data_IF_080701500735
#
_entry.id   IF_080701500735
#
_cell.length_a   1.000
_cell.length_b   1.000
_cell.length_c   1.000
_cell.angle_alpha   90.00
_cell.angle_beta   90.00
_cell.angle_gamma   90.00
#
_symmetry.space_group_name_H-M   'P 1'
#
loop_
_entity.id
_entity.type
_entity.pdbx_description
1 polymer ?
#
# COMPACT_ATOMS: atom_id res chain seq x y z
N UNK A 1 -123.68 17.13 -58.53
CA UNK A 1 -122.90 15.28 -59.04
C UNK A 1 -121.47 16.04 -59.50
N UNK A 2 -120.62 15.73 -58.92
CA UNK A 2 -119.72 15.00 -57.89
C UNK A 2 -118.25 15.04 -57.16
N UNK A 3 -118.19 15.03 -56.38
CA UNK A 3 -117.14 15.44 -55.07
C UNK A 3 -115.68 14.84 -55.89
N UNK A 4 -114.57 15.61 -56.30
CA UNK A 4 -113.55 14.94 -56.11
C UNK A 4 -112.56 14.56 -55.04
N UNK A 5 -112.55 13.26 -55.00
CA UNK A 5 -112.04 12.38 -53.82
C UNK A 5 -109.82 13.26 -54.22
N UNK A 6 -109.74 13.87 -52.98
CA UNK A 6 -108.51 14.00 -53.19
C UNK A 6 -107.55 13.39 -51.55
N UNK A 7 -107.80 12.03 -51.73
CA UNK A 7 -107.69 11.34 -50.55
C UNK A 7 -106.28 11.69 -50.02
N UNK A 8 -105.93 12.73 -49.10
CA UNK A 8 -105.17 12.79 -47.77
C UNK A 8 -105.06 12.01 -46.61
N UNK A 9 -104.00 11.26 -47.08
CA UNK A 9 -103.79 9.91 -46.04
C UNK A 9 -103.36 11.02 -44.63
N UNK A 10 -104.30 10.98 -44.27
CA UNK A 10 -103.76 11.49 -42.77
C UNK A 10 -103.41 10.54 -41.62
N UNK A 11 -102.21 9.82 -41.69
CA UNK A 11 -101.78 8.79 -41.10
C UNK A 11 -102.38 9.21 -39.37
N UNK A 12 -102.59 8.39 -38.15
CA UNK A 12 -102.55 8.75 -37.21
C UNK A 12 -101.37 7.73 -36.42
N UNK A 13 -100.20 8.63 -36.38
CA UNK A 13 -99.11 8.18 -35.19
C UNK A 13 -98.98 9.37 -34.42
N UNK A 14 -99.54 10.02 -33.73
CA UNK A 14 -99.60 11.34 -33.27
C UNK A 14 -99.18 11.46 -31.43
N UNK A 15 -100.10 10.60 -31.10
CA UNK A 15 -100.07 10.26 -29.49
C UNK A 15 -98.84 9.30 -28.95
N UNK A 16 -98.69 8.38 -29.88
CA UNK A 16 -97.56 7.48 -29.34
C UNK A 16 -96.20 8.64 -29.68
N UNK A 17 -95.84 8.92 -30.90
CA UNK A 17 -94.65 9.79 -30.98
C UNK A 17 -94.46 10.93 -29.82
N UNK A 18 -95.73 11.71 -29.57
CA UNK A 18 -95.76 12.60 -28.70
C UNK A 18 -95.36 11.79 -27.10
N UNK A 19 -95.81 10.80 -27.14
CA UNK A 19 -95.65 10.15 -25.67
C UNK A 19 -94.45 9.71 -25.15
N UNK A 20 -93.73 9.13 -26.58
CA UNK A 20 -92.20 8.78 -26.68
C UNK A 20 -91.05 9.92 -25.99
N UNK A 21 -91.55 11.21 -27.29
CA UNK A 21 -90.52 12.74 -26.81
C UNK A 21 -90.89 13.04 -25.66
N UNK A 22 -92.10 13.30 -24.63
CA UNK A 22 -92.32 13.79 -23.23
C UNK A 22 -91.50 12.76 -22.76
N UNK A 23 -91.33 11.11 -22.52
CA UNK A 23 -90.73 10.34 -21.59
C UNK A 23 -89.08 10.78 -21.85
N UNK A 24 -88.52 10.90 -22.91
CA UNK A 24 -87.21 11.07 -23.75
C UNK A 24 -87.07 12.24 -23.02
N UNK A 25 -87.67 13.54 -23.08
CA UNK A 25 -87.28 15.05 -22.37
C UNK A 25 -86.96 14.95 -20.72
N UNK A 26 -87.72 13.84 -20.23
CA UNK A 26 -88.02 13.49 -18.89
C UNK A 26 -86.33 12.95 -18.55
N UNK A 27 -86.20 12.02 -19.00
CA UNK A 27 -85.19 10.99 -19.03
C UNK A 27 -83.89 11.60 -19.05
N UNK A 28 -83.73 12.59 -20.31
CA UNK A 28 -82.76 13.33 -20.63
C UNK A 28 -82.34 14.47 -19.42
N UNK A 29 -83.56 15.20 -19.12
CA UNK A 29 -84.01 16.49 -17.98
C UNK A 29 -83.37 16.00 -16.60
N UNK A 30 -83.57 14.66 -16.46
CA UNK A 30 -83.47 13.80 -15.50
C UNK A 30 -81.51 13.60 -15.26
N UNK A 31 -81.06 13.14 -16.24
CA UNK A 31 -79.88 12.92 -16.29
C UNK A 31 -79.10 14.13 -16.62
N UNK A 32 -79.55 15.45 -17.19
CA UNK A 32 -78.64 16.46 -16.91
C UNK A 32 -78.09 17.11 -16.12
N UNK A 33 -79.28 16.91 -14.68
CA UNK A 33 -79.56 17.73 -13.31
C UNK A 33 -78.53 16.71 -12.99
N UNK A 34 -78.10 15.35 -12.89
CA UNK A 34 -77.45 14.51 -12.21
C UNK A 34 -75.74 14.78 -12.53
N UNK A 35 -75.77 14.75 -13.68
CA UNK A 35 -74.31 14.47 -14.10
C UNK A 35 -73.56 15.72 -13.47
N UNK A 36 -73.81 17.08 -13.64
CA UNK A 36 -73.39 18.29 -12.94
C UNK A 36 -73.37 18.16 -11.11
N UNK A 37 -74.00 17.42 -10.53
CA UNK A 37 -73.90 17.26 -8.80
C UNK A 37 -72.49 16.20 -8.68
N UNK A 38 -72.33 14.80 -10.02
CA UNK A 38 -71.17 14.22 -10.02
C UNK A 38 -70.08 14.80 -10.13
N UNK A 39 -70.00 15.90 -10.82
CA UNK A 39 -68.98 16.56 -11.57
C UNK A 39 -68.33 17.72 -10.26
N UNK A 40 -69.27 18.33 -9.73
CA UNK A 40 -69.10 18.78 -8.52
C UNK A 40 -68.21 18.03 -7.16
N UNK A 41 -68.94 16.77 -6.87
CA UNK A 41 -68.66 16.17 -5.97
C UNK A 41 -67.45 15.70 -6.60
N UNK A 42 -67.11 15.24 -7.36
CA UNK A 42 -65.45 14.75 -8.06
C UNK A 42 -64.37 16.04 -8.15
N UNK A 43 -64.54 17.65 -8.49
CA UNK A 43 -63.97 18.55 -8.58
C UNK A 43 -63.57 18.73 -6.83
N UNK A 44 -64.52 18.56 -5.87
CA UNK A 44 -64.52 19.30 -4.68
C UNK A 44 -62.96 17.85 -4.31
N UNK A 45 -63.07 17.16 -4.16
CA UNK A 45 -62.73 15.74 -3.88
C UNK A 45 -61.34 15.53 -4.22
N UNK A 46 -61.24 16.03 -5.97
CA UNK A 46 -59.64 15.75 -6.38
C UNK A 46 -58.94 16.95 -5.91
N UNK A 47 -57.91 17.30 -4.69
CA UNK A 47 -57.15 18.37 -4.25
C UNK A 47 -56.10 18.83 -5.26
N UNK A 48 -55.76 18.28 -6.82
CA UNK A 48 -55.08 18.46 -7.49
C UNK A 48 -55.14 19.06 -8.92
N UNK A 49 -56.30 19.42 -9.50
CA UNK A 49 -57.16 19.87 -10.71
C UNK A 49 -56.62 20.98 -11.19
N UNK A 50 -55.67 21.74 -11.54
CA UNK A 50 -55.54 22.55 -11.96
C UNK A 50 -56.97 23.74 -12.81
N UNK A 51 -57.66 22.97 -13.41
CA UNK A 51 -58.45 23.96 -14.35
C UNK A 51 -60.34 23.82 -13.97
N UNK A 52 -60.35 23.83 -12.44
CA UNK A 52 -61.61 23.63 -11.69
C UNK A 52 -63.02 24.73 -12.22
N UNK A 53 -62.26 25.91 -13.10
CA UNK A 53 -63.41 26.58 -13.31
C UNK A 53 -63.99 26.23 -14.98
N UNK A 54 -63.50 25.37 -15.32
CA UNK A 54 -63.71 24.55 -17.09
C UNK A 54 -64.58 23.33 -16.53
N UNK A 55 -64.31 22.68 -15.50
CA UNK A 55 -65.53 21.52 -15.17
C UNK A 55 -66.74 22.29 -14.73
N UNK A 56 -66.64 23.69 -14.36
CA UNK A 56 -67.66 24.42 -13.36
C UNK A 56 -68.76 24.92 -14.66
N UNK A 57 -67.53 25.51 -15.92
CA UNK A 57 -68.65 25.84 -17.24
C UNK A 57 -69.02 24.71 -18.12
N UNK A 58 -68.64 23.11 -17.72
CA UNK A 58 -69.26 22.29 -18.29
C UNK A 58 -70.62 21.77 -17.93
N UNK A 59 -70.40 21.71 -16.55
CA UNK A 59 -71.25 21.91 -15.77
C UNK A 59 -72.66 22.47 -15.74
N UNK A 60 -72.30 24.15 -15.71
CA UNK A 60 -73.45 25.02 -16.13
C UNK A 60 -73.90 24.91 -17.80
N UNK A 61 -73.50 24.23 -18.66
CA UNK A 61 -73.53 24.32 -20.32
C UNK A 61 -74.28 22.92 -20.03
N UNK A 62 -74.19 21.61 -19.20
CA UNK A 62 -75.21 20.87 -18.86
C UNK A 62 -76.45 21.13 -18.60
N UNK A 63 -77.13 21.80 -17.06
CA UNK A 63 -77.63 22.31 -16.50
C UNK A 63 -78.49 23.13 -17.46
N UNK A 64 -77.56 24.24 -18.49
CA UNK A 64 -78.50 25.11 -18.74
C UNK A 64 -79.17 24.32 -20.54
N UNK A 65 -78.94 23.34 -20.62
CA UNK A 65 -79.42 22.17 -22.01
C UNK A 65 -80.26 21.59 -21.35
N UNK A 66 -79.87 21.14 -20.02
CA UNK A 66 -81.13 19.70 -19.37
C UNK A 66 -82.45 20.88 -19.06
N UNK A 67 -82.39 22.53 -18.64
CA UNK A 67 -83.28 23.16 -18.40
C UNK A 67 -84.13 23.68 -19.85
N UNK A 68 -83.46 23.12 -20.86
CA UNK A 68 -83.96 23.30 -22.35
C UNK A 68 -85.30 22.29 -22.58
N UNK A 69 -84.47 21.02 -21.52
CA UNK A 69 -85.42 19.81 -22.02
C UNK A 69 -86.73 20.12 -21.15
N UNK A 70 -86.53 20.06 -19.41
CA UNK A 70 -87.53 20.54 -18.83
C UNK A 70 -88.60 21.27 -19.18
N UNK A 71 -88.27 22.79 -20.04
CA UNK A 71 -88.90 23.54 -20.62
C UNK A 71 -89.93 22.88 -21.70
N UNK A 72 -89.40 22.03 -22.98
CA UNK A 72 -90.06 21.35 -23.33
C UNK A 72 -91.09 20.71 -23.14
N UNK A 73 -91.21 20.27 -21.99
CA UNK A 73 -92.16 19.36 -20.87
C UNK A 73 -93.39 19.99 -20.57
N UNK A 74 -93.15 21.43 -20.11
CA UNK A 74 -94.39 22.17 -20.07
C UNK A 74 -94.55 22.79 -20.84
N UNK A 75 -94.36 22.73 -22.21
CA UNK A 75 -94.76 23.48 -23.24
C UNK A 75 -95.50 22.88 -24.35
N UNK A 76 -95.33 21.03 -23.47
CA UNK A 76 -96.56 20.27 -24.55
C UNK A 76 -98.73 20.10 -23.70
N UNK A 77 -98.25 20.98 -22.63
CA UNK A 77 -99.74 21.19 -21.89
C UNK A 77 -99.74 22.54 -22.02
N UNK A 78 -99.04 23.38 -21.71
CA UNK A 78 -99.48 24.65 -21.99
C UNK A 78 -98.74 25.94 -22.97
N UNK A 79 -99.39 26.22 -24.14
CA UNK A 79 -99.26 27.04 -25.20
C UNK A 79 -98.88 28.83 -24.82
N UNK A 80 -97.94 28.84 -24.20
CA UNK A 80 -98.16 30.12 -23.69
C UNK A 80 -97.14 31.43 -24.46
N UNK A 81 -97.23 32.48 -24.98
CA UNK A 81 -96.13 33.02 -25.73
C UNK A 81 -94.89 33.35 -24.47
N UNK A 82 -95.09 33.82 -22.98
CA UNK A 82 -94.30 33.38 -22.25
C UNK A 82 -93.46 32.44 -22.00
N UNK A 83 -93.79 31.08 -22.53
CA UNK A 83 -92.97 29.98 -22.12
C UNK A 83 -91.88 29.75 -23.49
N UNK A 84 -92.61 30.19 -24.76
CA UNK A 84 -91.72 30.26 -25.73
C UNK A 84 -90.72 31.64 -25.83
N UNK A 85 -91.19 32.65 -25.23
CA UNK A 85 -89.89 33.31 -24.88
C UNK A 85 -88.67 32.59 -24.04
N UNK A 86 -89.09 32.17 -22.56
CA UNK A 86 -88.39 32.03 -22.00
C UNK A 86 -87.59 30.62 -22.44
N UNK A 87 -88.21 29.75 -23.14
CA UNK A 87 -87.84 28.73 -23.78
C UNK A 87 -86.41 29.38 -25.03
N UNK A 88 -86.65 30.32 -25.51
CA UNK A 88 -85.49 31.03 -26.40
C UNK A 88 -84.34 31.83 -25.60
N UNK A 89 -84.72 32.51 -24.74
CA UNK A 89 -83.69 32.95 -23.65
C UNK A 89 -82.84 31.87 -23.25
N UNK A 90 -83.36 30.66 -22.67
CA UNK A 90 -83.13 29.22 -22.46
C UNK A 90 -81.60 28.43 -23.34
N UNK A 91 -82.13 28.72 -24.38
CA UNK A 91 -81.36 28.22 -25.92
C UNK A 91 -80.50 29.23 -26.11
N UNK A 92 -80.66 30.61 -26.24
CA UNK A 92 -79.58 31.68 -26.31
C UNK A 92 -78.28 31.14 -25.04
N UNK A 93 -78.94 31.12 -24.22
CA UNK A 93 -77.86 31.06 -23.03
C UNK A 93 -77.41 29.60 -22.81
N UNK A 94 -77.75 28.54 -23.39
CA UNK A 94 -77.02 27.25 -23.79
C UNK A 94 -75.85 27.29 -24.47
N UNK A 95 -76.23 28.51 -26.00
CA UNK A 95 -75.15 28.26 -27.07
C UNK A 95 -74.09 29.34 -26.81
N UNK A 96 -74.42 30.03 -26.15
CA UNK A 96 -73.17 31.58 -25.39
C UNK A 96 -72.45 30.56 -24.49
N UNK A 97 -72.68 29.66 -23.82
CA UNK A 97 -71.76 28.83 -22.37
C UNK A 97 -71.28 28.14 -23.21
N UNK A 98 -71.81 27.19 -24.63
CA UNK A 98 -71.35 26.12 -24.89
C UNK A 98 -70.32 26.62 -25.73
N UNK A 99 -70.42 27.84 -26.55
CA UNK A 99 -69.33 28.47 -27.79
C UNK A 99 -68.04 29.14 -26.54
N UNK A 100 -68.11 29.31 -25.15
CA UNK A 100 -66.91 29.54 -24.32
C UNK A 100 -66.19 28.25 -24.29
N UNK A 101 -67.47 27.54 -23.50
CA UNK A 101 -66.26 26.06 -23.05
C UNK A 101 -65.36 25.67 -24.10
N UNK A 102 -66.12 25.74 -25.99
CA UNK A 102 -65.29 24.98 -26.73
C UNK A 102 -63.86 25.63 -27.04
N UNK A 103 -64.36 27.11 -26.71
CA UNK A 103 -62.43 27.97 -26.93
C UNK A 103 -61.86 27.34 -25.72
N UNK A 104 -62.31 27.50 -25.12
CA UNK A 104 -61.27 27.37 -23.62
C UNK A 104 -60.84 26.12 -23.57
N UNK A 105 -61.86 24.82 -24.22
CA UNK A 105 -61.31 23.48 -24.53
C UNK A 105 -59.90 23.46 -25.79
N UNK A 106 -59.77 24.47 -26.45
CA UNK A 106 -58.71 24.01 -27.74
C UNK A 106 -57.56 24.88 -26.72
N UNK A 107 -57.69 25.55 -26.02
CA UNK A 107 -56.34 25.85 -25.14
C UNK A 107 -56.00 25.28 -23.94
N UNK A 108 -56.76 24.40 -23.25
CA UNK A 108 -56.42 23.30 -22.35
C UNK A 108 -55.95 21.88 -22.51
N UNK A 109 -56.09 21.52 -23.84
CA UNK A 109 -55.76 20.04 -23.98
C UNK A 109 -54.39 20.30 -24.57
N UNK A 110 -53.66 21.31 -25.09
CA UNK A 110 -52.26 21.43 -25.52
C UNK A 110 -51.26 21.65 -23.98
N UNK A 111 -51.99 22.17 -23.14
CA UNK A 111 -51.43 22.15 -21.65
C UNK A 111 -50.90 20.46 -21.03
N UNK A 112 -52.55 20.11 -21.37
CA UNK A 112 -52.50 18.89 -20.56
C UNK A 112 -51.92 17.54 -21.11
N UNK A 113 -51.45 18.09 -22.27
CA UNK A 113 -50.62 16.96 -23.39
C UNK A 113 -49.26 17.25 -22.59
N UNK A 114 -48.63 18.56 -22.58
CA UNK A 114 -47.33 18.71 -22.43
C UNK A 114 -46.68 18.64 -21.18
N UNK A 115 -47.83 18.62 -20.22
CA UNK A 115 -47.41 17.80 -18.56
C UNK A 115 -47.14 16.46 -19.06
N UNK A 116 -47.90 15.24 -19.56
CA UNK A 116 -47.40 14.24 -19.89
C UNK A 116 -46.42 14.13 -20.69
N UNK A 117 -45.85 14.71 -21.59
CA UNK A 117 -44.23 14.29 -22.44
C UNK A 117 -43.71 15.03 -21.27
N UNK A 118 -43.75 16.14 -20.54
CA UNK A 118 -42.76 16.05 -19.64
C UNK A 118 -42.25 15.41 -18.49
N UNK A 119 -43.03 14.98 -17.86
CA UNK A 119 -43.10 13.64 -17.04
C UNK A 119 -42.42 12.42 -17.39
N UNK A 120 -42.56 12.06 -19.10
CA UNK A 120 -42.08 10.91 -19.35
C UNK A 120 -40.85 11.29 -19.95
N UNK A 121 -40.47 12.41 -20.00
CA UNK A 121 -39.05 12.77 -20.09
C UNK A 121 -37.88 13.03 -19.04
N UNK A 122 -38.56 13.76 -18.21
CA UNK A 122 -38.14 13.37 -16.72
C UNK A 122 -37.84 12.02 -16.40
N UNK A 123 -38.66 11.02 -16.49
CA UNK A 123 -38.51 9.57 -16.02
C UNK A 123 -37.09 8.92 -17.04
N UNK A 124 -37.14 9.16 -18.07
CA UNK A 124 -36.09 8.80 -19.11
C UNK A 124 -35.19 9.22 -18.50
N UNK A 125 -34.63 10.52 -18.64
CA UNK A 125 -33.24 11.10 -18.43
C UNK A 125 -33.08 10.75 -16.53
N UNK A 126 -33.98 10.44 -15.58
CA UNK A 126 -33.95 10.17 -14.46
C UNK A 126 -33.43 8.48 -14.40
N UNK A 127 -33.86 7.74 -15.32
CA UNK A 127 -33.56 6.10 -15.09
C UNK A 127 -32.08 6.36 -16.10
N UNK A 128 -31.65 7.19 -16.99
CA UNK A 128 -30.53 7.55 -17.77
C UNK A 128 -29.40 7.73 -16.14
N UNK A 129 -29.65 8.93 -15.69
CA UNK A 129 -28.78 9.07 -14.77
C UNK A 129 -28.75 8.47 -13.60
N UNK A 130 -29.48 7.03 -13.40
CA UNK A 130 -29.38 6.22 -12.78
C UNK A 130 -28.91 4.89 -12.80
N UNK A 131 -28.54 4.92 -13.88
CA UNK A 131 -27.77 3.92 -14.98
C UNK A 131 -26.17 4.44 -15.01
N UNK A 132 -26.01 5.65 -15.26
CA UNK A 132 -24.53 6.75 -14.88
C UNK A 132 -24.29 6.51 -13.44
N UNK A 133 -25.13 7.07 -12.60
CA UNK A 133 -24.67 6.61 -11.08
C UNK A 133 -24.46 5.24 -10.72
N UNK A 134 -25.53 4.51 -11.46
CA UNK A 134 -24.58 2.95 -10.94
C UNK A 134 -23.18 2.28 -11.41
N UNK A 135 -22.98 2.79 -12.20
CA UNK A 135 -21.76 2.65 -13.40
C UNK A 135 -20.30 3.38 -11.92
N UNK A 136 -20.52 4.68 -12.03
CA UNK A 136 -19.85 5.71 -11.37
C UNK A 136 -19.43 4.66 -9.68
N UNK A 137 -20.81 4.57 -9.13
CA UNK A 137 -20.83 3.81 -7.57
C UNK A 137 -19.93 2.60 -7.85
N UNK A 138 -19.89 1.36 -8.81
CA UNK A 138 -18.66 0.66 -8.94
C UNK A 138 -17.77 0.88 -9.50
N UNK A 139 -17.10 1.94 -9.82
CA UNK A 139 -16.31 2.57 -10.36
C UNK A 139 -15.62 2.85 -8.48
N UNK A 140 -16.05 3.47 -7.81
CA UNK A 140 -15.45 4.48 -6.83
C UNK A 140 -15.20 2.99 -5.42
N UNK A 141 -16.40 2.23 -5.81
CA UNK A 141 -16.11 0.47 -5.10
C UNK A 141 -14.89 -0.06 -5.38
N UNK A 142 -14.85 -0.30 -6.88
CA UNK A 142 -13.76 -0.95 -6.69
C UNK A 142 -12.23 -0.22 -6.31
N UNK A 143 -12.17 1.33 -6.99
CA UNK A 143 -10.95 1.83 -6.53
C UNK A 143 -10.56 1.95 -5.20
N UNK A 144 -11.59 2.36 -3.99
CA UNK A 144 -11.66 1.50 -2.89
C UNK A 144 -10.80 0.62 -2.42
N UNK A 145 -11.12 -0.68 -3.10
CA UNK A 145 -10.74 -1.98 -2.50
C UNK A 145 -9.44 -2.02 -3.19
N UNK A 146 -9.17 -1.62 -4.19
CA UNK A 146 -8.17 -1.37 -4.85
C UNK A 146 -7.13 -0.41 -3.65
N UNK A 147 -7.66 0.66 -3.49
CA UNK A 147 -6.78 1.53 -2.43
C UNK A 147 -6.62 0.39 -1.23
N UNK A 148 -7.64 0.00 -0.51
CA UNK A 148 -7.24 -0.75 0.63
C UNK A 148 -5.98 -1.76 0.64
N UNK A 149 -6.27 -2.31 -0.90
CA UNK A 149 -4.69 -3.53 -0.75
C UNK A 149 -3.83 -2.90 -1.11
N UNK A 150 -3.67 -1.72 -1.39
CA UNK A 150 -2.17 -1.18 -1.49
C UNK A 150 -1.47 -0.89 -0.12
N UNK A 151 -2.57 -0.49 0.67
CA UNK A 151 -2.22 -0.11 2.26
C UNK A 151 -1.77 -1.35 3.17
N UNK A 152 -2.49 -2.58 2.62
CA UNK A 152 -2.28 -3.90 3.38
C UNK A 152 -0.75 -4.30 2.36
N UNK A 153 -0.61 -3.86 1.34
CA UNK A 153 0.87 -4.32 0.72
C UNK A 153 2.01 -3.94 1.33
N UNK A 154 1.79 -2.48 1.39
CA UNK A 154 3.05 -2.02 1.92
C UNK A 154 2.96 -2.25 3.66
N UNK A 155 2.58 -3.17 4.35
CA UNK A 155 2.51 -3.32 5.53
C UNK A 155 3.01 -4.90 5.85
N UNK A 156 3.45 -5.38 4.59
CA UNK A 156 3.66 -6.78 4.57
C UNK A 156 5.19 -6.59 3.97
N UNK A 157 6.31 -7.62 5.03
CA UNK A 157 7.99 -7.58 4.88
C UNK A 157 8.28 -8.53 4.17
N UNK A 158 6.80 -9.53 3.85
CA UNK A 158 8.14 -11.04 3.20
C UNK A 158 7.50 -10.92 1.85
N UNK A 159 8.09 -11.11 0.86
CA UNK A 159 8.05 -11.21 -0.72
C UNK A 159 7.19 -11.69 -0.96
N UNK A 160 7.03 -13.64 -0.84
CA UNK A 160 5.88 -14.00 -0.69
C UNK A 160 4.85 -14.18 -0.65
N UNK A 161 4.66 -13.68 0.64
CA UNK A 161 2.95 -13.00 1.05
C UNK A 161 2.89 -11.66 0.28
N UNK A 162 3.32 -10.89 -0.14
CA UNK A 162 3.19 -9.68 -0.60
C UNK A 162 2.88 -10.24 -2.19
N UNK A 163 3.32 -11.15 -3.08
CA UNK A 163 2.95 -11.08 -4.04
C UNK A 163 1.88 -11.94 -4.22
N UNK A 164 1.76 -13.07 -3.37
CA UNK A 164 0.85 -14.29 -3.47
C UNK A 164 -1.12 -13.09 -3.19
N UNK A 165 -0.47 -12.12 -2.09
CA UNK A 165 -2.10 -12.02 -1.89
C UNK A 165 -2.40 -10.20 -2.51
N UNK A 166 -1.49 -9.99 -3.48
CA UNK A 166 -1.52 -8.89 -4.56
C UNK A 166 -2.03 -9.59 -5.57
N UNK A 167 -1.81 -10.28 -6.31
CA UNK A 167 -2.27 -11.35 -7.13
C UNK A 167 -3.69 -11.46 -7.14
N UNK A 168 -3.82 -12.68 -5.76
CA UNK A 168 -5.26 -13.06 -5.46
C UNK A 168 -6.71 -11.75 -5.51
N UNK A 169 -6.00 -10.66 -4.28
CA UNK A 169 -6.86 -9.77 -4.13
C UNK A 169 -6.82 -8.99 -5.86
N UNK A 170 -6.14 -8.68 -6.14
CA UNK A 170 -5.98 -7.97 -7.83
C UNK A 170 -7.18 -8.99 -8.76
N UNK A 171 -7.11 -10.29 -8.38
CA UNK A 171 -7.84 -11.30 -9.19
C UNK A 171 -9.37 -10.92 -8.43
N UNK A 172 -9.61 -11.16 -7.44
CA UNK A 172 -10.90 -10.65 -6.88
C UNK A 172 -11.69 -9.56 -7.40
N UNK A 173 -10.91 -8.31 -7.38
CA UNK A 173 -11.37 -6.62 -7.23
C UNK A 173 -11.64 -6.54 -8.66
N UNK A 174 -10.75 -7.25 -9.31
CA UNK A 174 -10.97 -6.95 -11.05
C UNK A 174 -11.47 -7.88 -12.00
N UNK A 175 -12.14 -8.94 -11.47
CA UNK A 175 -12.90 -10.20 -11.94
C UNK A 175 -11.92 -10.44 -12.55
N UNK A 176 -10.28 -11.35 -12.54
CA UNK A 176 -9.45 -11.69 -13.20
C UNK A 176 -9.91 -13.40 -13.96
N UNK A 177 -9.10 -13.97 -15.07
CA UNK A 177 -9.41 -15.07 -15.06
C UNK A 177 -7.80 -15.85 -15.28
N UNK A 178 -6.90 -14.87 -14.98
CA UNK A 178 -5.60 -14.98 -14.64
C UNK A 178 -5.22 -13.85 -14.41
N UNK A 179 -3.82 -14.39 -13.42
CA UNK A 179 -3.04 -12.73 -13.06
C UNK A 179 -1.57 -13.18 -12.87
N UNK A 180 -0.29 -13.21 -13.56
CA UNK A 180 0.76 -13.84 -13.87
C UNK A 180 1.77 -12.95 -13.12
N UNK A 181 2.85 -13.20 -13.07
CA UNK A 181 3.97 -11.99 -12.52
C UNK A 181 5.01 -12.96 -12.75
N UNK A 182 6.09 -12.43 -14.27
CA UNK A 182 7.46 -12.42 -14.68
C UNK A 182 8.23 -11.84 -13.90
N UNK A 183 9.33 -12.16 -13.59
CA UNK A 183 10.04 -11.90 -12.83
C UNK A 183 11.90 -12.02 -13.60
N UNK A 184 13.22 -11.29 -13.64
CA UNK A 184 13.82 -11.88 -14.07
C UNK A 184 14.80 -12.51 -14.01
N UNK A 185 15.25 -13.72 -14.54
CA UNK A 185 16.46 -14.92 -13.74
C UNK A 185 17.31 -14.08 -13.56
N UNK A 186 18.31 -15.17 -12.96
CA UNK A 186 19.22 -14.83 -12.46
C UNK A 186 20.44 -14.37 -13.26
N UNK A 187 20.31 -15.30 -14.49
CA UNK A 187 21.25 -14.59 -16.00
C UNK A 187 20.90 -13.27 -16.30
N UNK A 188 19.80 -12.84 -15.91
CA UNK A 188 19.38 -11.03 -16.55
C UNK A 188 18.82 -11.76 -17.82
N UNK A 189 18.69 -12.66 -18.73
CA UNK A 189 18.50 -12.87 -20.12
C UNK A 189 16.89 -13.03 -20.61
N UNK A 190 16.31 -14.02 -19.18
CA UNK A 190 14.89 -14.44 -19.62
C UNK A 190 14.30 -13.81 -18.81
N UNK A 191 12.64 -13.66 -18.50
CA UNK A 191 11.69 -13.73 -17.15
C UNK A 191 11.32 -14.89 -16.98
N UNK A 192 11.31 -15.35 -15.79
CA UNK A 192 10.63 -16.52 -15.37
C UNK A 192 9.39 -16.27 -14.47
N UNK A 193 8.47 -16.73 -15.15
CA UNK A 193 7.20 -16.82 -14.29
C UNK A 193 7.45 -17.69 -12.90
N UNK A 194 7.17 -16.35 -11.95
CA UNK A 194 7.18 -16.58 -10.25
C UNK A 194 5.99 -16.99 -9.77
N UNK A 195 4.77 -16.50 -10.86
CA UNK A 195 3.54 -16.64 -9.94
C UNK A 195 2.18 -16.37 -10.73
N UNK A 196 1.45 -17.22 -9.85
CA UNK A 196 0.46 -17.34 -11.24
C UNK A 196 -0.88 -17.61 -10.56
N UNK A 197 -2.33 -17.11 -10.30
CA UNK A 197 -3.87 -16.89 -9.77
C UNK A 197 -4.10 -18.16 -10.41
N UNK A 198 -4.17 -18.90 -11.21
CA UNK A 198 -4.95 -19.98 -11.82
C UNK A 198 -4.15 -21.09 -12.23
N UNK A 199 -2.67 -21.28 -12.47
CA UNK A 199 -1.94 -22.08 -12.37
C UNK A 199 -1.78 -22.54 -14.41
N UNK A 200 -2.75 -21.38 -15.01
CA UNK A 200 -2.93 -22.24 -16.38
C UNK A 200 -1.92 -21.91 -17.27
N UNK A 201 -0.56 -21.42 -16.90
CA UNK A 201 1.12 -21.33 -17.30
C UNK A 201 1.81 -22.12 -16.12
N UNK A 202 2.52 -23.00 -16.57
CA UNK A 202 3.43 -23.74 -15.55
C UNK A 202 4.16 -23.00 -14.98
N UNK A 203 4.30 -22.62 -13.68
CA UNK A 203 5.62 -22.55 -12.63
C UNK A 203 6.98 -22.64 -13.24
N UNK A 204 8.16 -21.76 -13.83
CA UNK A 204 9.18 -22.27 -13.96
C UNK A 204 9.33 -21.46 -15.73
N UNK A 205 8.18 -21.45 -16.74
CA UNK A 205 8.35 -20.87 -17.48
C UNK A 205 9.25 -20.29 -17.83
N UNK A 206 9.92 -20.06 -18.87
CA UNK A 206 11.12 -18.75 -19.21
C UNK A 206 10.21 -18.22 -20.80
N UNK A 207 10.63 -17.00 -20.49
CA UNK A 207 10.31 -16.15 -21.92
C UNK A 207 11.79 -15.08 -22.27
N UNK A 208 12.13 -15.18 -23.27
CA UNK A 208 13.22 -13.91 -23.72
C UNK A 208 13.22 -12.72 -23.46
N UNK A 209 13.82 -11.72 -22.25
CA UNK A 209 13.83 -10.34 -22.64
C UNK A 209 13.43 -9.82 -23.79
N UNK A 210 14.36 -9.89 -24.47
CA UNK A 210 14.73 -9.27 -25.99
C UNK A 210 13.80 -9.59 -26.86
N UNK A 211 12.65 -10.12 -26.51
CA UNK A 211 10.95 -10.05 -27.69
C UNK A 211 10.52 -8.36 -27.71
N UNK A 212 10.48 -7.76 -28.90
CA UNK A 212 9.52 -6.99 -28.95
C UNK A 212 8.12 -6.04 -28.29
N UNK A 213 7.99 -7.25 -27.56
CA UNK A 213 6.78 -7.20 -27.25
C UNK A 213 7.04 -6.72 -25.48
N UNK A 214 7.94 -7.27 -24.88
CA UNK A 214 8.53 -7.67 -23.59
C UNK A 214 9.19 -5.92 -23.67
N UNK A 215 9.82 -5.72 -24.72
CA UNK A 215 10.74 -4.43 -24.74
C UNK A 215 9.85 -3.39 -24.52
N UNK A 216 8.62 -3.22 -25.29
CA UNK A 216 7.95 -2.38 -25.75
C UNK A 216 7.19 -1.67 -23.95
N UNK A 217 6.56 -3.11 -23.63
CA UNK A 217 6.11 -3.23 -22.14
C UNK A 217 7.19 -2.11 -20.98
N UNK A 218 8.41 -2.41 -21.12
CA UNK A 218 8.94 -1.83 -20.42
C UNK A 218 9.25 -0.56 -20.46
N UNK A 219 9.27 0.12 -21.89
CA UNK A 219 9.46 1.13 -21.80
C UNK A 219 8.20 2.09 -22.00
N UNK A 220 7.26 1.07 -21.54
CA UNK A 220 5.92 1.68 -21.08
C UNK A 220 5.94 2.51 -19.58
N UNK A 221 5.33 3.25 -19.44
CA UNK A 221 5.13 3.47 -17.67
C UNK A 221 3.83 2.62 -17.56
N UNK A 222 2.66 3.11 -18.54
CA UNK A 222 1.19 2.51 -18.52
C UNK A 222 1.28 1.10 -18.89
N UNK A 223 0.00 0.90 -17.94
CA UNK A 223 -0.52 -1.04 -18.53
C UNK A 223 -0.91 -0.63 -19.81
N UNK A 224 -0.19 -1.93 -20.58
CA UNK A 224 0.00 -1.89 -22.30
C UNK A 224 -0.90 -3.32 -22.47
N UNK A 225 -2.29 -2.73 -23.21
CA UNK A 225 -2.77 -3.79 -23.97
C UNK A 225 -1.78 -4.80 -24.79
N UNK A 226 -2.23 -6.25 -24.36
CA UNK A 226 -1.11 -7.10 -25.41
C UNK A 226 -2.20 -7.92 -26.17
N UNK A 227 -1.36 -8.39 -27.27
CA UNK A 227 -2.40 -9.55 -28.15
C UNK A 227 -2.40 -10.60 -27.53
N UNK A 228 -3.63 -11.68 -27.26
CA UNK A 228 -3.49 -12.66 -27.04
C UNK A 228 -3.17 -13.74 -27.46
N UNK A 229 -2.10 -13.89 -28.59
CA UNK A 229 -1.02 -14.36 -29.01
C UNK A 229 0.25 -14.70 -28.11
N UNK A 230 0.12 -13.71 -27.45
CA UNK A 230 1.67 -13.59 -26.55
C UNK A 230 2.63 -14.27 -25.85
N UNK A 231 3.89 -14.78 -25.94
CA UNK A 231 3.88 -15.74 -25.27
C UNK A 231 3.89 -15.31 -23.78
N UNK A 232 3.95 -14.37 -23.23
CA UNK A 232 3.76 -13.67 -21.49
C UNK A 232 2.29 -14.38 -21.19
N UNK A 233 1.33 -14.50 -22.36
CA UNK A 233 0.10 -14.93 -21.91
C UNK A 233 -0.78 -16.14 -22.79
N UNK A 234 -0.04 -17.42 -22.64
CA UNK A 234 -0.19 -18.65 -23.09
C UNK A 234 -1.70 -19.19 -22.23
N UNK A 235 -2.56 -18.67 -23.58
CA UNK A 235 -3.58 -19.94 -22.57
C UNK A 235 -4.42 -21.27 -23.07
N UNK A 236 -4.78 -22.02 -22.40
CA UNK A 236 -5.04 -23.08 -22.79
C UNK A 236 -6.61 -23.08 -23.23
N UNK A 237 -6.53 -23.04 -24.77
CA UNK A 237 -7.55 -23.20 -25.38
C UNK A 237 -8.94 -24.48 -24.92
N UNK A 238 -9.86 -24.05 -24.11
CA UNK A 238 -10.74 -24.69 -24.15
C UNK A 238 -12.00 -25.24 -25.68
N UNK A 239 -12.77 -26.17 -26.13
CA UNK A 239 -13.07 -26.36 -27.45
C UNK A 239 -14.72 -25.12 -26.95
N UNK A 240 -14.47 -24.94 -27.42
CA UNK A 240 -16.14 -23.94 -27.39
C UNK A 240 -16.03 -22.63 -28.12
N UNK A 241 -17.53 -21.88 -28.59
CA UNK A 241 -16.89 -20.38 -28.74
C UNK A 241 -16.28 -19.51 -28.53
N UNK A 242 -14.99 -19.17 -28.76
CA UNK A 242 -14.04 -18.81 -28.14
C UNK A 242 -13.83 -17.14 -28.74
N UNK A 243 -13.89 -16.31 -27.50
CA UNK A 243 -13.86 -14.87 -27.48
C UNK A 243 -12.57 -14.49 -27.46
N UNK A 244 -11.52 -14.35 -28.06
CA UNK A 244 -10.39 -13.75 -27.60
C UNK A 244 -10.45 -12.78 -25.78
N UNK A 245 -9.54 -13.02 -24.91
CA UNK A 245 -9.64 -12.47 -23.94
C UNK A 245 -9.04 -10.99 -24.26
N UNK A 246 -9.29 -9.91 -23.60
CA UNK A 246 -8.52 -8.93 -22.94
C UNK A 246 -7.65 -8.61 -22.69
N UNK A 247 -6.12 -8.61 -22.74
CA UNK A 247 -4.80 -8.65 -22.09
C UNK A 247 -4.12 -7.68 -21.80
N UNK A 248 -4.07 -7.33 -20.50
CA UNK A 248 -3.00 -6.16 -19.95
C UNK A 248 -1.78 -6.46 -19.17
N UNK A 249 -0.58 -5.67 -19.91
CA UNK A 249 0.46 -6.00 -19.14
C UNK A 249 1.25 -4.71 -18.61
N UNK A 250 1.78 -4.58 -17.34
CA UNK A 250 2.17 -3.50 -16.73
C UNK A 250 3.68 -3.69 -16.01
N UNK A 251 4.58 -3.26 -16.51
CA UNK A 251 5.64 -3.26 -15.83
C UNK A 251 6.24 -3.10 -14.31
N UNK A 252 7.19 -3.73 -13.74
CA UNK A 252 6.93 -3.54 -11.85
C UNK A 252 8.20 -3.26 -11.60
N UNK A 253 9.17 -1.81 -11.68
CA UNK A 253 10.04 -1.76 -11.31
C UNK A 253 10.58 -2.56 -10.39
N UNK A 254 11.74 -3.47 -10.80
CA UNK A 254 12.20 -3.90 -9.43
C UNK A 254 13.71 -3.24 -8.79
N UNK A 255 13.99 -2.62 -7.57
CA UNK A 255 15.00 -2.20 -7.27
C UNK A 255 16.09 -3.20 -6.83
N UNK A 256 17.15 -3.01 -7.62
CA UNK A 256 18.21 -3.95 -7.24
C UNK A 256 19.13 -3.49 -6.33
N UNK A 257 19.59 -3.38 -5.32
CA UNK A 257 20.56 -3.01 -4.29
C UNK A 257 21.81 -3.48 -4.78
N UNK A 258 22.53 -2.93 -5.52
CA UNK A 258 24.19 -3.63 -5.81
C UNK A 258 24.88 -3.82 -4.85
N UNK A 259 25.08 -5.16 -4.56
CA UNK A 259 26.11 -5.48 -3.58
C UNK A 259 26.95 -4.71 -2.33
N UNK A 260 26.21 -5.01 -1.62
CA UNK A 260 27.24 -4.69 0.02
C UNK A 260 28.32 -5.98 -0.27
N UNK A 261 28.74 -6.53 -1.25
CA UNK A 261 29.62 -7.54 -1.41
C UNK A 261 31.04 -5.70 -1.94
N UNK A 262 31.58 -5.66 -1.40
CA UNK A 262 33.20 -4.86 -1.24
C UNK A 262 33.90 -5.82 -1.73
N UNK A 263 34.01 -5.84 -3.56
CA UNK A 263 35.10 -5.87 -4.73
C UNK A 263 34.31 -6.45 -5.68
N UNK A 264 35.25 -5.94 -6.73
CA UNK A 264 35.55 -6.45 -8.14
C UNK A 264 34.51 -7.02 -9.09
N UNK A 265 34.10 -5.73 -10.07
CA UNK A 265 33.46 -5.41 -11.53
C UNK A 265 32.03 -6.33 -11.45
N UNK A 266 31.70 -5.87 -12.88
CA UNK A 266 31.22 -4.74 -13.90
C UNK A 266 29.44 -4.45 -13.59
N UNK A 267 29.49 -3.05 -14.05
CA UNK A 267 28.04 -2.91 -14.12
C UNK A 267 27.25 -3.35 -14.99
N UNK A 268 26.26 -3.88 -14.40
CA UNK A 268 24.71 -5.12 -14.64
C UNK A 268 23.81 -4.07 -14.87
N UNK A 269 23.13 -4.01 -15.98
CA UNK A 269 22.27 -3.07 -16.15
C UNK A 269 21.13 -2.20 -14.55
N UNK A 270 21.50 -0.86 -14.77
CA UNK A 270 21.05 -0.04 -14.15
C UNK A 270 19.08 0.10 -13.76
N UNK A 271 18.39 -0.84 -14.97
CA UNK A 271 16.89 -1.26 -14.26
C UNK A 271 16.34 -2.50 -14.16
N UNK A 272 16.09 -3.29 -13.58
CA UNK A 272 15.40 -4.91 -13.75
C UNK A 272 14.02 -4.38 -13.77
N UNK A 273 13.19 -5.36 -14.43
CA UNK A 273 11.65 -4.97 -14.43
C UNK A 273 11.23 -6.57 -14.08
N UNK A 274 10.13 -6.30 -13.68
CA UNK A 274 9.64 -7.78 -14.10
C UNK A 274 7.92 -7.00 -14.49
N UNK A 275 7.55 -8.41 -15.21
CA UNK A 275 6.12 -7.90 -15.75
C UNK A 275 4.79 -8.59 -15.33
N UNK A 276 3.91 -7.70 -14.75
CA UNK A 276 2.44 -8.39 -14.30
C UNK A 276 1.76 -8.30 -15.64
N UNK A 277 0.86 -9.09 -16.08
CA UNK A 277 0.19 -9.95 -16.75
C UNK A 277 -1.40 -10.38 -16.27
N UNK A 278 -1.84 -9.15 -16.67
CA UNK A 278 -3.56 -9.72 -16.17
C UNK A 278 -4.71 -9.97 -17.32
N UNK A 279 -5.49 -10.85 -17.78
CA UNK A 279 -6.34 -11.08 -18.24
C UNK A 279 -7.83 -11.42 -17.93
N UNK A 280 -8.45 -10.60 -18.84
CA UNK A 280 -9.93 -10.78 -18.73
C UNK A 280 -10.54 -12.27 -19.14
N UNK A 281 -11.84 -12.57 -18.52
CA UNK A 281 -12.50 -13.64 -18.52
C UNK A 281 -12.77 -14.05 -20.54
N UNK A 282 -12.96 -15.21 -20.72
CA UNK A 282 -13.21 -15.29 -21.95
C UNK A 282 -14.53 -15.29 -22.74
N UNK A 283 -15.36 -15.35 -21.52
CA UNK A 283 -16.56 -15.74 -21.56
C UNK A 283 -17.61 -14.78 -21.74
N UNK A 284 -17.36 -13.33 -21.13
CA UNK A 284 -18.19 -12.15 -21.29
C UNK A 284 -17.93 -11.14 -22.00
N UNK A 285 -17.01 -11.08 -23.28
CA UNK A 285 -16.62 -9.86 -24.29
C UNK A 285 -16.59 -8.64 -23.53
N UNK A 286 -15.69 -8.80 -22.45
CA UNK A 286 -15.64 -7.52 -21.25
C UNK A 286 -14.21 -7.55 -22.04
N UNK A 287 -13.91 -5.76 -22.26
CA UNK A 287 -12.87 -5.06 -22.68
C UNK A 287 -12.18 -4.74 -21.49
N UNK A 288 -11.11 -3.88 -21.19
CA UNK A 288 -10.48 -3.37 -20.02
C UNK A 288 -10.94 -1.32 -20.49
N UNK A 289 -11.41 -1.02 -19.39
CA UNK A 289 -11.95 0.37 -19.33
C UNK A 289 -10.66 0.98 -18.79
N UNK A 290 -10.82 2.35 -18.98
CA UNK A 290 -9.56 2.96 -19.02
C UNK A 290 -8.96 3.55 -17.92
N UNK A 291 -10.30 3.35 -16.49
CA UNK A 291 -9.97 3.77 -14.95
C UNK A 291 -9.50 2.65 -14.54
N UNK A 292 -9.59 0.89 -15.16
CA UNK A 292 -9.35 -0.06 -14.36
C UNK A 292 -7.88 0.08 -15.02
N UNK A 293 -6.76 0.58 -16.02
CA UNK A 293 -5.79 0.56 -16.41
C UNK A 293 -4.86 1.70 -15.47
N UNK A 294 -5.67 2.89 -15.10
CA UNK A 294 -4.73 3.34 -14.40
C UNK A 294 -5.48 2.96 -12.78
N UNK A 295 -5.88 1.97 -12.52
CA UNK A 295 -5.68 1.10 -11.05
C UNK A 295 -4.89 0.17 -11.25
N UNK A 296 -4.60 -0.26 -11.97
CA UNK A 296 -3.66 -1.20 -12.21
C UNK A 296 -1.72 -0.98 -12.10
N UNK A 297 -1.56 0.69 -12.72
CA UNK A 297 -0.88 1.50 -12.79
C UNK A 297 -0.26 1.74 -11.45
N UNK A 298 -1.38 2.54 -10.51
CA UNK A 298 -1.13 2.28 -8.96
C UNK A 298 -0.54 0.98 -8.25
N UNK A 299 -1.43 0.00 -8.26
CA UNK A 299 -0.63 -1.33 -8.04
C UNK A 299 0.33 -1.61 -7.85
N UNK A 300 0.66 -1.33 -9.30
CA UNK A 300 2.05 -2.05 -9.94
C UNK A 300 3.23 -1.23 -9.34
N UNK A 301 3.36 0.33 -9.20
CA UNK A 301 4.23 0.98 -8.38
C UNK A 301 4.05 0.62 -6.79
N UNK A 302 2.76 0.36 -6.50
CA UNK A 302 2.84 -0.23 -4.81
C UNK A 302 3.46 -1.43 -4.48
N UNK A 303 3.32 -2.37 -5.75
CA UNK A 303 3.89 -3.56 -6.01
C UNK A 303 5.72 -3.54 -5.72
N UNK A 304 5.60 -2.73 -6.80
CA UNK A 304 7.21 -1.96 -6.91
C UNK A 304 7.88 -1.59 -5.54
N UNK A 305 7.34 -1.08 -4.94
CA UNK A 305 7.74 -0.29 -3.30
C UNK A 305 7.80 -1.12 -2.58
N UNK A 306 6.70 -2.53 -2.25
CA UNK A 306 7.09 -3.54 -1.22
C UNK A 306 7.73 -4.30 -1.35
N UNK A 307 7.96 -4.75 -2.77
CA UNK A 307 8.96 -5.92 -2.57
C UNK A 307 10.40 -5.12 -2.55
N UNK A 308 10.74 -3.86 -3.26
CA UNK A 308 12.04 -3.05 -2.39
C UNK A 308 12.51 -2.79 -1.14
N UNK A 309 11.23 -2.85 -0.62
CA UNK A 309 11.72 -2.74 1.18
C UNK A 309 11.43 -4.18 1.53
N UNK A 310 10.96 -4.96 0.99
CA UNK A 310 11.20 -6.38 1.34
C UNK A 310 12.78 -7.34 0.89
N UNK A 311 13.09 -6.26 -0.40
CA UNK A 311 14.77 -7.15 -0.42
C UNK A 311 15.51 -6.25 0.05
N UNK A 312 15.29 -4.88 0.74
CA UNK A 312 16.01 -3.87 1.97
C UNK A 312 16.19 -5.11 2.73
N UNK A 313 14.91 -5.77 3.41
CA UNK A 313 15.52 -6.02 4.47
C UNK A 313 15.75 -7.34 4.86
N UNK A 314 15.85 -8.24 3.80
CA UNK A 314 16.54 -9.40 3.77
C UNK A 314 17.70 -9.19 3.40
N UNK A 315 18.08 -8.32 2.60
CA UNK A 315 19.83 -7.84 2.77
C UNK A 315 20.09 -7.58 4.11
N UNK A 316 19.72 -6.62 4.27
CA UNK A 316 20.02 -5.98 5.78
C UNK A 316 19.84 -7.23 7.17
N UNK A 317 18.92 -8.17 7.47
CA UNK A 317 19.19 -9.41 8.13
C UNK A 317 20.14 -10.17 7.73
N UNK A 318 20.59 -10.83 6.35
CA UNK A 318 21.71 -11.48 6.12
C UNK A 318 23.32 -10.55 6.73
N UNK A 319 23.06 -9.40 6.12
CA UNK A 319 24.08 -8.30 6.52
C UNK A 319 24.70 -8.16 8.33
N UNK A 320 23.50 -8.39 8.90
CA UNK A 320 23.78 -8.23 10.44
C UNK A 320 23.73 -9.60 10.72
N UNK A 321 22.86 -10.98 10.37
CA UNK A 321 23.84 -11.99 10.80
C UNK A 321 25.29 -12.40 10.68
N UNK A 322 25.54 -12.48 9.10
CA UNK A 322 27.10 -12.27 8.91
C UNK A 322 28.34 -11.31 10.17
N UNK A 323 28.16 -10.29 10.38
CA UNK A 323 28.60 -9.39 11.36
C UNK A 323 27.82 -10.11 12.69
N UNK A 324 27.15 -10.86 13.19
CA UNK A 324 27.05 -11.36 14.14
C UNK A 324 27.91 -12.88 14.41
N UNK A 325 28.09 -13.59 13.56
CA UNK A 325 28.69 -14.69 13.35
C UNK A 325 30.53 -13.93 13.55
N UNK A 326 30.90 -13.26 12.53
CA UNK A 326 32.33 -12.77 12.92
C UNK A 326 32.60 -12.06 14.10
N UNK A 327 31.58 -11.14 14.69
CA UNK A 327 31.83 -10.88 16.44
C UNK A 327 31.90 -11.96 17.46
N UNK A 328 31.12 -12.98 17.24
CA UNK A 328 31.18 -14.45 18.19
C UNK A 328 32.32 -14.80 17.53
N UNK A 329 33.12 -15.15 16.70
CA UNK A 329 34.39 -15.90 16.23
C UNK A 329 35.56 -15.01 16.71
N UNK A 330 35.18 -13.57 16.66
CA UNK A 330 36.47 -12.63 17.35
C UNK A 330 36.40 -11.98 18.81
N UNK A 331 35.51 -12.49 19.48
CA UNK A 331 35.61 -12.56 21.35
C UNK A 331 36.04 -14.25 21.33
N UNK A 332 35.99 -15.51 20.57
CA UNK A 332 36.55 -16.54 20.60
C UNK A 332 38.06 -16.57 20.73
N UNK A 333 38.13 -15.88 19.75
CA UNK A 333 39.89 -15.58 19.44
C UNK A 333 40.29 -14.81 20.27
N UNK A 334 39.90 -13.72 20.51
CA UNK A 334 40.13 -13.00 22.01
C UNK A 334 40.15 -13.46 23.22
N UNK A 335 39.40 -13.97 23.36
CA UNK A 335 39.28 -14.81 25.03
C UNK A 335 40.44 -15.93 24.88
N UNK A 336 40.80 -16.92 23.73
CA UNK A 336 41.31 -17.55 23.70
C UNK A 336 43.31 -16.52 24.02
N UNK A 337 43.38 -15.90 22.88
CA UNK A 337 44.39 -15.22 23.15
C UNK A 337 44.69 -14.25 24.96
N UNK A 338 43.85 -14.18 25.24
CA UNK A 338 43.99 -13.38 26.60
C UNK A 338 44.09 -14.82 27.46
N UNK A 339 43.42 -15.62 27.67
CA UNK A 339 44.03 -17.12 28.14
C UNK A 339 45.25 -17.60 28.25
N UNK A 340 45.73 -17.48 26.89
CA UNK A 340 47.19 -17.65 26.81
C UNK A 340 48.31 -16.71 27.22
N UNK A 341 47.82 -15.74 27.20
CA UNK A 341 48.65 -14.36 27.95
C UNK A 341 48.63 -14.33 29.11
N UNK A 342 47.33 -15.01 30.04
CA UNK A 342 47.32 -15.04 31.51
C UNK A 342 48.26 -16.64 31.51
N UNK A 343 48.62 -17.75 30.87
CA UNK A 343 48.96 -18.15 31.16
C UNK A 343 50.61 -18.73 31.16
N UNK A 344 50.74 -17.79 30.08
CA UNK A 344 52.37 -17.23 29.92
C UNK A 344 52.63 -16.20 31.19
N UNK A 345 51.88 -15.14 31.57
CA UNK A 345 52.11 -14.41 32.74
C UNK A 345 52.13 -15.08 34.08
N UNK A 346 51.16 -15.83 34.01
CA UNK A 346 51.37 -16.92 35.61
C UNK A 346 52.30 -17.86 35.53
N UNK A 347 53.13 -18.64 34.27
CA UNK A 347 54.00 -19.58 33.95
C UNK A 347 55.26 -18.72 34.73
N UNK A 348 55.41 -17.41 34.13
CA UNK A 348 56.63 -16.70 34.24
C UNK A 348 56.57 -16.08 35.89
N UNK A 349 56.18 -15.86 36.75
CA UNK A 349 55.57 -15.34 37.85
C UNK A 349 56.49 -17.06 38.56
N UNK A 350 55.96 -17.86 38.42
CA UNK A 350 55.50 -19.20 39.02
C UNK A 350 57.41 -19.41 38.98
N UNK A 351 57.55 -19.53 37.89
CA UNK A 351 59.48 -20.04 37.65
C UNK A 351 60.44 -19.05 37.91
N UNK A 352 60.19 -17.91 38.05
CA UNK A 352 60.91 -16.74 38.76
C UNK A 352 60.98 -16.92 40.08
N UNK A 353 60.02 -17.02 41.01
CA UNK A 353 59.74 -17.17 42.16
C UNK A 353 60.59 -18.65 42.89
N UNK A 354 60.11 -19.63 42.04
CA UNK A 354 60.67 -20.77 42.12
C UNK A 354 62.27 -21.06 41.89
N UNK A 355 62.84 -20.38 40.88
CA UNK A 355 64.42 -20.14 40.42
C UNK A 355 64.90 -19.41 41.21
N UNK A 356 64.57 -17.85 42.17
CA UNK A 356 64.95 -16.98 42.91
C UNK A 356 65.16 -17.98 44.56
N UNK A 357 63.84 -18.70 45.00
CA UNK A 357 64.43 -19.36 46.07
C UNK A 357 65.29 -20.85 46.20
N UNK A 358 65.70 -21.23 44.95
CA UNK A 358 66.27 -22.16 45.22
C UNK A 358 67.72 -21.33 44.73
N UNK A 359 67.69 -20.47 43.84
CA UNK A 359 69.16 -19.97 44.15
C UNK A 359 69.92 -19.06 45.49
N UNK A 360 68.87 -18.45 45.95
CA UNK A 360 68.94 -17.85 47.37
C UNK A 360 69.27 -19.18 48.40
N UNK A 361 68.84 -20.60 48.35
CA UNK A 361 69.10 -21.66 48.60
C UNK A 361 70.93 -22.09 48.68
N UNK A 362 71.01 -22.53 47.41
CA UNK A 362 72.57 -22.29 47.26
C UNK A 362 73.62 -21.56 47.74
N UNK A 363 73.02 -20.34 47.43
CA UNK A 363 73.96 -19.67 47.91
C UNK A 363 74.25 -19.30 49.22
N UNK A 364 73.49 -19.41 50.56
CA UNK A 364 73.43 -19.81 51.49
C UNK A 364 74.15 -21.10 51.90
N UNK A 365 73.88 -22.24 51.36
CA UNK A 365 74.31 -23.51 51.78
C UNK A 365 76.00 -23.10 51.26
N UNK A 366 76.12 -22.58 50.08
CA UNK A 366 77.80 -22.39 49.85
C UNK A 366 78.13 -21.42 50.69
N UNK A 367 77.39 -20.48 51.54
CA UNK A 367 77.92 -19.59 52.58
C UNK A 367 78.67 -20.06 53.60
N UNK A 368 77.36 -21.22 53.83
CA UNK A 368 77.83 -22.15 55.52
C UNK A 368 79.12 -22.43 54.84
N UNK A 369 79.40 -23.04 54.09
CA UNK A 369 80.49 -24.33 53.27
C UNK A 369 81.19 -23.70 53.61
N UNK A 370 81.60 -22.28 53.14
CA UNK A 370 83.11 -21.90 53.14
C UNK A 370 83.34 -21.37 54.70
N UNK A 371 82.43 -21.22 55.13
CA UNK A 371 82.75 -21.26 57.46
C UNK A 371 83.23 -22.32 57.28
N UNK A 372 83.05 -23.52 56.85
CA UNK A 372 83.74 -24.77 57.46
C UNK A 372 85.49 -24.77 56.96
N UNK A 373 86.11 -26.28 57.58
CA UNK A 373 87.25 -26.58 57.16
C UNK A 373 87.32 -27.73 56.09
N UNK A 374 87.77 -26.77 54.57
CA UNK A 374 87.75 -27.14 53.25
C UNK A 374 88.70 -27.16 53.03
N UNK A 375 89.83 -28.10 52.40
CA UNK A 375 90.98 -27.82 51.50
C UNK A 375 90.78 -26.92 50.40
N UNK A 376 91.90 -26.68 50.16
CA UNK A 376 92.46 -25.60 49.10
C UNK A 376 91.50 -25.65 47.44
N UNK A 377 91.36 -26.73 47.31
CA UNK A 377 90.95 -27.17 46.23
C UNK A 377 89.20 -26.90 45.98
N UNK A 378 88.67 -27.67 47.51
CA UNK A 378 87.48 -27.26 47.59
C UNK A 378 86.56 -25.91 47.98
N UNK A 379 87.57 -24.89 48.38
CA UNK A 379 87.21 -23.76 48.46
C UNK A 379 87.39 -22.95 47.52
N UNK A 380 87.94 -23.19 46.66
CA UNK A 380 88.07 -22.94 45.32
C UNK A 380 86.67 -23.10 44.19
N UNK A 381 86.15 -24.30 44.44
CA UNK A 381 85.29 -24.66 43.83
C UNK A 381 84.01 -24.19 44.20
N UNK A 382 83.58 -24.26 45.48
CA UNK A 382 82.49 -23.28 46.20
C UNK A 382 82.25 -22.42 46.47
N UNK A 383 83.71 -21.57 45.74
CA UNK A 383 83.86 -20.30 45.70
C UNK A 383 83.24 -19.88 44.49
N UNK A 384 83.45 -20.55 43.45
CA UNK A 384 83.27 -20.90 42.45
C UNK A 384 81.74 -20.92 41.93
N UNK A 385 81.08 -22.04 42.93
CA UNK A 385 79.28 -22.34 42.97
C UNK A 385 78.85 -20.91 43.22
N UNK A 386 79.40 -20.56 44.08
CA UNK A 386 78.53 -18.81 44.96
C UNK A 386 78.90 -18.19 44.15
N UNK A 387 80.01 -17.70 43.22
CA UNK A 387 80.06 -16.36 42.11
C UNK A 387 79.35 -16.63 41.28
N UNK A 388 79.31 -18.05 40.47
CA UNK A 388 78.23 -18.39 39.72
C UNK A 388 76.58 -18.32 39.95
N UNK A 389 76.05 -18.41 41.18
CA UNK A 389 75.10 -18.66 42.00
C UNK A 389 74.76 -17.01 42.17
N UNK A 390 75.62 -16.08 42.66
CA UNK A 390 75.02 -14.30 42.65
C UNK A 390 74.91 -13.92 40.95
N UNK A 391 75.55 -14.20 40.43
CA UNK A 391 75.74 -14.02 38.86
C UNK A 391 74.17 -14.29 38.02
N UNK A 392 73.92 -15.59 38.66
CA UNK A 392 72.31 -16.55 37.84
C UNK A 392 71.42 -15.53 38.95
N UNK A 393 71.49 -15.09 40.11
CA UNK A 393 70.45 -14.25 40.58
C UNK A 393 69.89 -12.69 39.83
N UNK A 394 71.66 -11.77 39.55
CA UNK A 394 71.08 -10.89 39.28
C UNK A 394 70.88 -11.22 37.83
N UNK A 395 70.94 -12.27 36.92
CA UNK A 395 70.25 -12.59 35.74
C UNK A 395 69.42 -12.50 35.65
N UNK A 396 68.21 -13.74 36.71
CA UNK A 396 66.89 -13.62 37.05
C UNK A 396 66.01 -12.48 37.41
N UNK A 397 66.46 -11.43 38.17
CA UNK A 397 66.46 -10.35 38.92
C UNK A 397 66.09 -9.27 37.49
N UNK A 398 67.49 -8.64 37.04
CA UNK A 398 67.62 -8.05 35.31
C UNK A 398 66.35 -8.30 34.69
N UNK A 399 65.95 -10.03 34.36
CA UNK A 399 64.86 -10.53 33.16
C UNK A 399 63.33 -10.49 34.00
N UNK A 400 63.30 -10.04 35.54
CA UNK A 400 61.96 -9.84 36.01
C UNK A 400 61.70 -8.40 35.58
N UNK A 401 62.91 -7.59 36.03
CA UNK A 401 62.71 -5.92 36.06
C UNK A 401 62.31 -5.34 34.50
N UNK A 402 63.53 -6.27 33.11
CA UNK A 402 62.56 -5.95 32.24
C UNK A 402 61.09 -6.11 31.64
N UNK A 403 60.86 -7.37 32.04
CA UNK A 403 59.92 -8.57 32.20
C UNK A 403 58.65 -6.94 32.78
N UNK A 404 58.52 -6.02 33.80
CA UNK A 404 57.83 -5.08 34.72
C UNK A 404 57.78 -3.89 33.99
N UNK A 405 58.95 -3.57 32.95
CA UNK A 405 59.21 -2.55 31.95
C UNK A 405 58.51 -2.76 30.71
N UNK A 406 58.58 -3.54 30.29
CA UNK A 406 57.31 -3.98 29.22
C UNK A 406 55.90 -4.20 29.32
N UNK A 407 55.66 -4.44 30.34
CA UNK A 407 54.03 -4.12 30.81
C UNK A 407 53.58 -3.13 31.54
N UNK A 408 54.33 -2.35 32.04
CA UNK A 408 54.27 -0.78 32.60
C UNK A 408 54.48 -1.03 33.74
N UNK A 409 54.40 -2.07 34.51
CA UNK A 409 54.25 -1.95 35.79
C UNK A 409 55.48 -2.17 36.87
N UNK A 410 56.47 -1.26 35.94
CA UNK A 410 57.24 -1.02 37.00
C UNK A 410 57.24 0.36 37.90
N UNK A 411 57.00 0.49 38.89
CA UNK A 411 57.23 1.75 39.53
C UNK A 411 58.10 2.55 40.39
N UNK A 412 58.75 3.75 40.12
CA UNK A 412 60.02 4.60 40.43
C UNK A 412 59.46 4.53 42.18
N UNK A 413 60.67 4.03 42.30
CA UNK A 413 60.50 4.32 44.11
C UNK A 413 61.23 6.00 44.37
N UNK A 414 60.43 6.96 44.53
CA UNK A 414 60.64 8.21 44.50
C UNK A 414 61.25 8.72 46.18
N UNK A 415 62.24 8.53 46.12
CA UNK A 415 62.64 8.71 47.49
C UNK A 415 63.95 9.66 47.70
N UNK A 416 64.47 10.52 48.60
CA UNK A 416 65.65 11.30 48.64
C UNK A 416 66.60 10.12 48.97
N UNK A 417 67.91 10.68 48.04
CA UNK A 417 69.09 9.63 47.99
C UNK A 417 70.22 10.78 48.47
N UNK A 418 71.14 9.69 48.79
CA UNK A 418 72.89 10.81 49.26
C UNK A 418 73.02 10.03 47.19
N UNK A 419 73.34 11.51 46.41
CA UNK A 419 73.97 11.53 45.19
C UNK A 419 75.46 10.88 45.46
N UNK A 420 76.03 11.47 46.30
CA UNK A 420 77.82 11.47 46.60
C UNK A 420 78.08 9.73 46.96
N UNK A 421 76.86 8.87 47.85
CA UNK A 421 77.05 7.71 48.15
C UNK A 421 77.17 6.91 46.73
N UNK A 422 75.83 7.26 46.36
CA UNK A 422 75.91 6.58 45.08
C UNK A 422 76.71 6.54 43.41
N UNK A 423 77.23 7.91 44.00
CA UNK A 423 78.54 8.39 42.34
C UNK A 423 79.71 7.32 43.39
N UNK A 424 80.18 8.01 44.32
CA UNK A 424 80.81 6.97 45.24
C UNK A 424 81.48 5.13 44.95
N UNK A 425 79.94 4.60 44.82
CA UNK A 425 79.82 3.22 44.66
C UNK A 425 80.00 3.17 43.00
N UNK A 426 79.44 3.90 41.96
CA UNK A 426 79.19 3.55 41.04
C UNK A 426 80.94 4.02 40.31
N UNK A 427 81.70 4.69 41.43
CA UNK A 427 83.64 5.14 40.44
C UNK A 427 84.20 3.46 41.06
N UNK A 428 83.69 3.23 42.47
CA UNK A 428 84.22 2.23 43.10
C UNK A 428 84.17 0.79 42.14
N UNK A 429 82.84 0.96 41.58
CA UNK A 429 82.74 -0.49 40.68
C UNK A 429 83.60 -0.37 39.56
N UNK A 430 83.65 0.88 39.00
CA UNK A 430 84.21 1.09 37.76
C UNK A 430 85.86 1.05 37.81
N UNK A 431 85.98 1.42 38.79
CA UNK A 431 87.72 1.34 39.54
C UNK A 431 87.76 -0.46 39.31
N UNK A 432 86.94 -1.93 39.61
CA UNK A 432 87.36 -3.10 39.53
C UNK A 432 87.14 -3.29 38.57
N UNK A 433 86.62 -2.43 37.11
CA UNK A 433 86.34 -2.87 35.56
C UNK A 433 87.68 -2.16 35.24
N UNK A 434 88.75 -1.38 35.87
CA UNK A 434 90.09 -0.93 35.42
C UNK A 434 90.96 -2.21 34.90
N UNK A 435 90.97 -3.42 34.98
CA UNK A 435 91.67 -4.38 34.01
C UNK A 435 91.36 -4.02 32.66
N UNK A 436 90.14 -3.07 31.85
CA UNK A 436 90.23 -2.76 30.99
C UNK A 436 90.36 -1.04 30.65
N UNK A 437 90.84 -0.80 29.39
CA UNK A 437 91.29 0.20 29.15
C UNK A 437 90.64 1.73 29.27
N UNK A 438 89.90 2.13 30.31
CA UNK A 438 88.81 3.31 29.90
C UNK A 438 89.16 4.09 31.81
N UNK A 439 89.42 5.66 31.38
CA UNK A 439 88.99 6.53 32.23
C UNK A 439 87.77 7.08 32.60
N UNK A 440 87.09 6.99 33.75
CA UNK A 440 86.11 7.46 33.97
C UNK A 440 86.26 9.16 34.61
N UNK A 441 85.91 10.20 33.96
CA UNK A 441 86.29 11.38 34.52
C UNK A 441 85.10 12.05 35.09
N UNK A 442 84.64 12.21 36.67
CA UNK A 442 83.40 13.23 36.93
C UNK A 442 83.91 14.50 37.65
N UNK A 443 83.28 15.47 36.66
CA UNK A 443 83.45 16.67 36.95
C UNK A 443 81.90 17.24 38.18
N UNK A 444 81.92 17.20 39.04
CA UNK A 444 80.92 18.02 39.86
C UNK A 444 81.21 18.71 40.38
N UNK A 445 80.15 20.14 40.82
CA UNK A 445 80.73 21.31 40.83
C UNK A 445 79.69 20.79 42.47
N UNK A 446 80.37 22.01 43.03
CA UNK A 446 79.32 21.96 44.33
C UNK A 446 78.25 22.56 44.68
N UNK A 447 76.76 22.16 44.72
CA UNK A 447 75.83 22.77 45.45
C UNK A 447 75.07 21.90 46.25
N UNK A 448 74.95 22.10 47.73
CA UNK A 448 74.12 21.93 48.88
C UNK A 448 73.20 21.61 48.69
N UNK A 449 72.31 20.73 49.01
CA UNK A 449 71.26 19.77 49.49
C UNK A 449 69.65 20.12 48.49
N UNK A 450 69.52 18.84 48.11
CA UNK A 450 68.50 18.68 47.97
C UNK A 450 68.10 18.62 46.27
N UNK A 451 68.69 18.21 44.81
CA UNK A 451 67.85 18.26 43.88
C UNK A 451 66.81 17.43 43.72
N UNK A 452 65.95 17.95 43.36
CA UNK A 452 64.02 16.78 43.32
C UNK A 452 64.27 16.63 41.60
N UNK A 453 64.83 15.68 41.16
CA UNK A 453 64.44 15.29 39.84
C UNK A 453 63.06 15.37 39.15
N UNK A 454 62.39 16.36 38.96
CA UNK A 454 61.06 16.66 38.22
C UNK A 454 61.43 16.38 37.29
N UNK A 455 61.06 15.15 36.69
CA UNK A 455 60.48 15.13 35.38
C UNK A 455 61.58 13.95 34.16
N UNK A 456 61.56 12.72 34.26
CA UNK A 456 61.75 12.34 32.94
C UNK A 456 60.95 12.32 31.87
N UNK A 457 61.03 13.00 30.88
CA UNK A 457 59.88 13.02 29.65
C UNK A 457 60.47 11.47 29.20
N UNK A 458 59.15 11.01 28.92
CA UNK A 458 59.50 9.68 28.25
C UNK A 458 59.33 9.90 26.54
N UNK A 459 60.77 10.07 26.08
CA UNK A 459 60.75 9.90 24.27
C UNK A 459 60.71 8.38 24.25
N UNK A 460 59.23 7.81 24.06
CA UNK A 460 58.77 7.03 22.71
C UNK A 460 57.72 8.21 22.08
#
# INVERSE_FOLDING_TARGET
MESCDCIDTQWPPDELLVRYQYISDILIALAYFSIPVELIYFVQKSAFFPYRWVLMQFGSFIILCGLTHFISLWTFTVHSKAVAVVMTIAKMACAFVSCITALMLVHIIPDLLSVKTRELFLKNRADELDREMGLILTQEETGRHVRMLTHEIRSTLDRHTILKTTLVELGRTLGLEECALWMPSRTGLNLELSYTLNNQIQIGSSVPINLPIVTDVFNSAQAMRLPYNCPLARIRLLVGRYVPPDIVAVRVPLLHLSNFQINDWPELPAKSYAVMVLMLPTDGGRKWRDHELELIDVVADQVAVALSHAAILEDSMRARNQLMEQNVALDSARREAEKAIHARNDFRAVMNHEMRTLMHAIIALSSLLLETDLTPEQRVMIETVLKSSNLLTTLVDDVLDLSRLEDGSLELDNGPFNLQIVLREVIIFSSVLQNFTYRVGTKLAPCSSCMRVSGLHYLF
#
